data_IF_285068554681
#
_entry.id   IF_285068554681
#
_cell.length_a   1.000
_cell.length_b   1.000
_cell.length_c   1.000
_cell.angle_alpha   90.00
_cell.angle_beta   90.00
_cell.angle_gamma   90.00
#
_symmetry.space_group_name_H-M   'P 1'
#
loop_
_entity.id
_entity.type
_entity.pdbx_description
1 polymer ?
#
# COMPACT_ATOMS: atom_id res chain seq x y z
N UNK A 1 -7.74 6.95 7.08
CA UNK A 1 -7.70 5.53 6.95
C UNK A 1 -6.45 4.75 6.61
N UNK A 2 -6.22 4.03 7.48
CA UNK A 2 -5.29 3.33 7.76
C UNK A 2 -5.11 1.61 6.65
N UNK A 3 -4.51 1.54 5.81
CA UNK A 3 -4.94 0.52 4.92
C UNK A 3 -3.67 -0.59 5.15
N UNK A 4 -4.13 -2.05 5.84
CA UNK A 4 -3.07 -2.63 6.83
C UNK A 4 -2.67 -4.05 5.33
N UNK A 5 -1.54 -4.16 5.29
CA UNK A 5 -1.54 -5.27 4.05
C UNK A 5 -0.54 -6.51 4.93
N UNK A 6 -0.62 -6.59 5.97
CA UNK A 6 -0.11 -7.51 6.70
C UNK A 6 -1.00 -8.59 7.09
N UNK A 7 -0.88 -9.43 6.89
CA UNK A 7 -1.51 -10.75 7.76
C UNK A 7 -1.55 -10.76 8.86
N UNK A 8 -2.78 -11.74 9.22
CA UNK A 8 -3.46 -11.22 10.89
C UNK A 8 -2.33 -12.18 11.67
N UNK A 9 -1.53 -11.24 12.70
CA UNK A 9 -0.58 -12.04 13.47
C UNK A 9 0.96 -11.69 13.20
N UNK A 10 0.88 -11.14 12.08
CA UNK A 10 2.18 -10.61 11.55
C UNK A 10 3.03 -10.12 12.19
N UNK A 11 2.21 -8.98 12.94
CA UNK A 11 2.44 -7.84 13.83
C UNK A 11 1.37 -7.78 14.93
N UNK A 12 2.34 -7.63 16.38
CA UNK A 12 1.94 -6.75 17.51
C UNK A 12 0.58 -5.70 16.34
N UNK A 13 -0.64 -5.88 17.34
CA UNK A 13 -1.59 -4.92 16.51
C UNK A 13 -1.28 -3.48 17.42
N UNK A 14 -1.76 -2.21 16.40
CA UNK A 14 -1.77 -1.26 16.62
C UNK A 14 -2.85 -0.49 17.26
N UNK A 15 -4.05 -1.46 16.48
CA UNK A 15 -5.57 -0.89 16.66
C UNK A 15 -5.63 -0.35 18.02
N UNK A 16 -5.45 -0.90 19.32
CA UNK A 16 -5.40 -0.30 20.52
C UNK A 16 -5.16 1.26 20.87
N UNK A 17 -3.79 1.61 20.44
CA UNK A 17 -3.42 2.84 20.30
C UNK A 17 -4.04 3.61 18.96
N UNK A 18 -4.50 3.21 18.20
CA UNK A 18 -5.39 4.01 17.22
C UNK A 18 -6.20 4.92 17.68
N UNK A 19 -7.17 3.32 18.72
CA UNK A 19 -8.40 3.69 19.22
C UNK A 19 -8.41 4.51 20.53
N UNK A 20 -7.03 4.65 20.87
CA UNK A 20 -6.82 5.61 22.07
C UNK A 20 -6.55 6.87 21.60
N UNK A 21 -5.72 7.35 20.65
CA UNK A 21 -5.42 8.12 20.02
C UNK A 21 -6.54 9.20 19.62
N UNK A 22 -7.59 8.42 18.70
CA UNK A 22 -9.00 8.94 18.07
C UNK A 22 -9.91 9.55 18.94
N UNK A 23 -9.85 8.92 20.59
CA UNK A 23 -10.89 9.49 21.53
C UNK A 23 -10.52 10.41 22.09
N UNK A 24 -8.44 10.58 22.19
CA UNK A 24 -7.95 11.62 22.86
C UNK A 24 -8.16 12.51 22.03
N UNK A 25 -7.94 12.74 20.78
CA UNK A 25 -7.80 13.81 19.41
C UNK A 25 -8.94 13.79 19.07
N UNK A 26 -9.95 13.43 19.58
CA UNK A 26 -11.56 13.38 18.85
C UNK A 26 -11.74 13.72 17.03
N UNK A 27 -10.52 12.98 16.48
CA UNK A 27 -10.40 12.63 15.25
C UNK A 27 -11.27 11.03 14.69
N UNK A 28 -11.49 10.85 13.18
CA UNK A 28 -11.85 9.77 13.18
C UNK A 28 -11.22 9.26 12.54
N UNK A 29 -10.99 7.65 12.76
CA UNK A 29 -10.12 6.44 12.06
C UNK A 29 -9.98 5.62 12.10
N UNK A 30 -9.89 5.10 10.84
CA UNK A 30 -10.39 3.42 10.36
C UNK A 30 -9.13 2.95 10.34
N UNK A 31 -9.29 1.54 10.60
CA UNK A 31 -8.25 0.48 10.26
C UNK A 31 -8.88 -0.47 9.59
N UNK A 32 -8.14 -1.20 8.66
CA UNK A 32 -8.93 -2.38 7.25
C UNK A 32 -7.83 -2.71 6.53
N UNK A 33 -7.88 -3.98 6.48
CA UNK A 33 -6.61 -4.76 6.54
C UNK A 33 -7.22 -5.60 5.36
N UNK A 34 -6.27 -5.31 4.41
CA UNK A 34 -6.44 -6.48 2.92
C UNK A 34 -4.95 -7.40 3.09
N UNK A 35 -4.89 -8.65 3.87
CA UNK A 35 -3.53 -9.36 4.00
C UNK A 35 -3.33 -10.11 2.56
N UNK A 36 -2.03 -9.93 2.58
CA UNK A 36 -1.09 -10.59 1.47
C UNK A 36 0.47 -10.83 2.35
N UNK A 37 0.45 -12.43 1.53
CA UNK A 37 1.60 -13.23 2.00
C UNK A 37 2.95 -12.15 1.76
N UNK A 38 4.08 -11.63 2.90
CA UNK A 38 4.86 -11.52 2.78
C UNK A 38 5.44 -11.65 1.43
N UNK A 39 6.45 -10.56 0.84
CA UNK A 39 7.52 -10.73 -0.33
C UNK A 39 6.33 -11.65 -1.68
N UNK A 40 5.39 -11.68 -1.43
CA UNK A 40 4.51 -12.01 -2.54
C UNK A 40 3.44 -10.69 -3.33
N UNK A 41 2.82 -11.29 -4.00
CA UNK A 41 1.90 -10.57 -5.05
C UNK A 41 0.30 -11.15 -4.58
N UNK A 42 -0.83 -10.09 -4.13
CA UNK A 42 -2.00 -10.87 -4.09
C UNK A 42 -2.68 -11.36 -5.84
N UNK A 43 -3.83 -11.84 -5.68
CA UNK A 43 -4.62 -12.34 -6.23
C UNK A 43 -4.92 -10.78 -7.55
N UNK A 44 -5.08 -10.87 -8.33
CA UNK A 44 -5.36 -9.78 -9.47
C UNK A 44 -6.80 -8.73 -8.92
N UNK A 45 -7.71 -10.27 -8.52
CA UNK A 45 -8.85 -9.27 -8.18
C UNK A 45 -8.83 -8.77 -6.98
N UNK A 46 -8.00 -9.01 -5.91
CA UNK A 46 -7.75 -8.66 -4.62
C UNK A 46 -7.06 -7.93 -4.69
N UNK A 47 -5.96 -7.49 -5.66
CA UNK A 47 -5.48 -6.10 -5.94
C UNK A 47 -6.67 -4.98 -6.40
N UNK A 48 -7.57 -5.32 -7.15
CA UNK A 48 -8.23 -4.64 -7.59
C UNK A 48 -9.22 -4.48 -6.37
N UNK A 49 -9.97 -4.51 -5.57
CA UNK A 49 -10.50 -4.60 -4.33
C UNK A 49 -9.67 -3.32 -3.52
N UNK A 50 -8.75 -3.83 -3.37
CA UNK A 50 -7.38 -2.95 -2.52
C UNK A 50 -7.63 -1.57 -3.12
N UNK A 51 -7.55 -1.03 -4.70
CA UNK A 51 -7.25 -0.41 -4.95
C UNK A 51 -8.54 0.68 -5.18
N UNK A 52 -10.12 0.17 -5.66
CA UNK A 52 -11.20 0.51 -5.71
C UNK A 52 -11.58 0.73 -4.06
N UNK A 53 -10.86 0.38 -2.96
CA UNK A 53 -11.01 0.86 -1.58
C UNK A 53 -10.21 2.40 -1.99
N UNK A 54 -9.28 2.34 -1.81
CA UNK A 54 -8.15 3.52 -1.84
C UNK A 54 -9.07 4.54 -2.56
N UNK A 55 -9.33 4.05 -3.84
CA UNK A 55 -9.80 5.18 -4.95
C UNK A 55 -11.41 6.09 -4.14
N UNK A 56 -12.31 5.28 -3.43
CA UNK A 56 -13.47 5.70 -2.84
C UNK A 56 -13.15 6.43 -1.35
N UNK A 57 -12.41 5.86 -0.59
CA UNK A 57 -11.75 6.73 0.72
C UNK A 57 -10.97 8.09 -0.10
N UNK A 58 -10.50 8.20 -1.06
CA UNK A 58 -9.63 9.21 -1.88
C UNK A 58 -10.86 9.97 -1.94
N UNK A 59 -11.92 9.54 -3.46
CA UNK A 59 -12.85 10.84 -3.66
C UNK A 59 -13.67 10.80 -2.51
N UNK A 60 -13.67 10.50 -1.08
CA UNK A 60 -14.37 11.01 -0.13
C UNK A 60 -13.74 12.05 1.03
N UNK A 61 -12.65 12.46 0.19
CA UNK A 61 -11.58 13.34 0.55
C UNK A 61 -10.92 12.95 2.16
N UNK A 62 -11.06 11.79 2.15
CA UNK A 62 -10.23 11.08 3.23
C UNK A 62 -8.64 10.92 3.38
N UNK A 63 -7.54 10.85 3.85
CA UNK A 63 -6.12 10.72 4.11
C UNK A 63 -6.08 9.52 3.93
N UNK A 64 -5.74 8.54 3.32
CA UNK A 64 -5.62 7.12 3.12
C UNK A 64 -3.45 6.90 3.37
N UNK A 65 -3.65 5.84 4.13
CA UNK A 65 -2.02 5.32 5.07
C UNK A 65 -1.97 3.94 4.74
N UNK A 66 -1.06 3.81 3.49
CA UNK A 66 -1.06 2.57 3.21
C UNK A 66 -0.06 1.89 4.06
N UNK A 67 0.30 0.63 4.37
CA UNK A 67 1.57 0.05 5.11
C UNK A 67 1.32 -1.36 5.13
N UNK A 68 2.40 -2.12 5.06
CA UNK A 68 2.73 -3.66 5.08
C UNK A 68 3.50 -3.41 6.16
N UNK A 69 4.68 -4.76 5.93
CA UNK A 69 5.90 -4.25 7.43
C UNK A 69 6.59 -3.59 7.48
N UNK A 70 7.51 -3.76 6.37
CA UNK A 70 8.49 -2.40 5.83
C UNK A 70 8.24 -0.86 5.55
N UNK A 71 7.09 -1.39 4.16
CA UNK A 71 6.91 -0.15 3.45
C UNK A 71 7.55 -0.10 1.55
N UNK A 72 8.11 -1.72 1.33
CA UNK A 72 8.83 -1.56 0.70
C UNK A 72 8.23 -2.38 -0.33
N UNK A 73 7.96 -3.88 -0.08
CA UNK A 73 7.22 -4.61 -1.48
C UNK A 73 5.61 -4.78 -1.48
N UNK A 74 5.14 -5.28 -0.72
CA UNK A 74 3.27 -5.08 -0.64
C UNK A 74 3.12 -3.71 -0.71
N UNK A 75 3.64 -2.80 -0.25
CA UNK A 75 3.69 -1.28 -0.19
C UNK A 75 3.48 -0.98 -1.83
N UNK A 76 4.93 -1.37 -1.91
CA UNK A 76 5.48 -0.79 -3.23
C UNK A 76 4.45 -1.24 -4.37
N UNK A 77 4.17 -2.52 -4.43
CA UNK A 77 3.08 -3.41 -5.34
C UNK A 77 1.89 -2.64 -5.46
N UNK A 78 1.47 -2.01 -4.25
CA UNK A 78 0.36 -1.58 -4.21
C UNK A 78 -0.15 -0.39 -5.07
N UNK A 79 0.88 0.22 -4.47
CA UNK A 79 1.16 1.36 -4.97
C UNK A 79 1.59 1.78 -6.78
N UNK A 80 2.68 1.49 -7.09
CA UNK A 80 2.78 0.85 -8.06
C UNK A 80 1.63 0.42 -9.27
N UNK A 81 0.45 -0.49 -8.97
CA UNK A 81 -0.23 -0.74 -9.86
C UNK A 81 -1.39 -0.03 -9.44
N UNK A 82 -1.71 1.20 -8.33
CA UNK A 82 -2.13 2.25 -8.29
C UNK A 82 -2.15 3.45 -9.21
N UNK A 83 -0.59 4.04 -9.40
CA UNK A 83 -0.09 4.81 -10.64
C UNK A 83 -0.47 4.04 -12.07
N UNK A 84 -0.38 2.88 -12.19
CA UNK A 84 -0.70 2.30 -13.50
C UNK A 84 -2.16 2.61 -13.81
N UNK A 85 -2.90 2.53 -12.84
CA UNK A 85 -4.59 2.46 -12.60
C UNK A 85 -4.77 4.05 -13.20
N UNK A 86 -4.28 4.80 -13.21
CA UNK A 86 -3.88 6.72 -13.12
C UNK A 86 -3.38 7.09 -14.40
N UNK A 87 -2.95 6.18 -15.22
CA UNK A 87 -2.43 6.18 -16.38
C UNK A 87 -0.94 6.33 -16.90
N UNK A 88 0.22 5.96 -15.38
CA UNK A 88 1.55 5.61 -15.35
C UNK A 88 1.73 3.95 -16.72
N UNK A 89 2.38 4.10 -17.63
CA UNK A 89 3.11 2.67 -17.84
C UNK A 89 3.73 1.60 -16.66
N UNK A 90 3.88 0.60 -16.98
CA UNK A 90 4.53 -0.02 -15.38
C UNK A 90 5.97 0.60 -15.28
N UNK A 91 6.71 0.32 -16.45
CA UNK A 91 7.65 1.46 -16.05
C UNK A 91 7.83 2.73 -15.60
N UNK A 92 7.14 3.71 -15.73
CA UNK A 92 6.65 4.98 -15.46
C UNK A 92 6.49 5.13 -13.70
N UNK A 93 5.44 4.02 -13.56
CA UNK A 93 5.07 3.70 -12.14
C UNK A 93 6.38 3.05 -11.66
N UNK A 94 7.33 2.35 -11.51
CA UNK A 94 8.62 1.54 -10.61
C UNK A 94 9.24 2.67 -10.66
N UNK A 95 9.60 3.85 -11.65
CA UNK A 95 10.76 5.08 -11.68
C UNK A 95 9.85 5.94 -10.52
N UNK A 96 8.45 6.32 -10.83
CA UNK A 96 7.73 7.08 -9.53
C UNK A 96 8.41 7.08 -8.77
N UNK A 97 7.94 5.44 -7.80
CA UNK A 97 8.11 4.76 -6.49
C UNK A 97 9.53 5.48 -6.42
N UNK A 98 10.69 5.16 -7.02
CA UNK A 98 12.21 5.55 -6.89
C UNK A 98 12.15 6.71 -6.36
N UNK A 99 11.56 7.83 -7.11
CA UNK A 99 11.76 9.47 -7.30
C UNK A 99 11.07 9.38 -6.07
N UNK A 100 9.89 8.97 -5.61
CA UNK A 100 9.35 9.47 -4.84
C UNK A 100 10.18 8.69 -3.30
N UNK A 101 10.60 8.13 -3.59
CA UNK A 101 11.78 7.32 -2.49
C UNK A 101 13.18 8.13 -2.16
N UNK A 102 13.63 9.47 -2.85
CA UNK A 102 15.13 9.76 -2.88
C UNK A 102 15.21 9.86 -1.61
N UNK A 103 14.37 10.98 -0.85
CA UNK A 103 14.55 11.03 0.45
C UNK A 103 14.31 10.40 1.56
N UNK A 104 14.11 9.38 1.35
CA UNK A 104 13.28 8.83 2.67
C UNK A 104 14.75 7.64 3.00
N UNK A 105 14.81 7.51 4.46
CA UNK A 105 15.60 6.52 4.71
C UNK A 105 15.35 5.32 4.64
N UNK A 106 16.35 4.17 4.40
CA UNK A 106 16.46 3.33 3.40
C UNK A 106 16.60 3.55 1.98
N UNK A 107 16.09 4.10 1.39
CA UNK A 107 16.06 4.51 -0.05
C UNK A 107 16.81 3.44 -1.20
N UNK A 108 18.41 2.98 -0.74
CA UNK A 108 18.98 2.05 -1.15
C UNK A 108 18.12 0.83 -1.26
N UNK A 109 17.23 0.57 -0.95
CA UNK A 109 16.52 -0.88 -1.06
C UNK A 109 15.23 -0.82 -1.96
N UNK A 110 15.59 -1.62 -2.48
CA UNK A 110 13.87 -1.95 -4.21
C UNK A 110 12.87 -1.74 -3.19
N UNK A 111 11.77 -1.19 -3.81
CA UNK A 111 10.51 -1.05 -3.70
C UNK A 111 9.56 -1.09 -5.27
N UNK A 112 8.74 -1.46 -5.54
CA UNK A 112 8.95 -2.73 -4.82
C UNK A 112 9.72 -4.08 -4.91
N UNK A 113 10.21 -5.15 -3.78
CA UNK A 113 10.75 -5.15 -2.89
C UNK A 113 11.62 -6.78 -4.09
N UNK A 114 10.87 -7.62 -4.79
CA UNK A 114 10.79 -8.79 -5.41
C UNK A 114 10.91 -8.43 -6.73
N UNK A 115 11.72 -9.33 -7.51
CA UNK A 115 11.18 -9.40 -9.05
C UNK A 115 9.48 -9.66 -9.35
N UNK A 116 9.00 -11.12 -8.68
CA UNK A 116 7.84 -11.35 -8.86
C UNK A 116 6.50 -10.07 -8.44
N UNK A 117 7.15 -8.94 -7.51
CA UNK A 117 6.41 -8.15 -7.03
C UNK A 117 6.54 -6.87 -8.27
N UNK A 118 7.85 -6.28 -8.81
CA UNK A 118 7.78 -5.95 -10.10
C UNK A 118 7.35 -6.20 -11.32
N UNK A 119 7.18 -7.55 -11.59
CA UNK A 119 6.93 -8.14 -12.69
C UNK A 119 4.95 -7.83 -12.74
N UNK A 120 4.47 -7.81 -11.82
CA UNK A 120 3.13 -7.57 -11.27
C UNK A 120 2.82 -6.26 -11.37
N UNK A 121 3.39 -5.43 -11.21
CA UNK A 121 3.40 -3.82 -11.84
C UNK A 121 3.61 -3.65 -13.09
N UNK A 122 4.35 -3.97 -13.78
CA UNK A 122 4.46 -4.20 -15.06
C UNK A 122 3.70 -4.91 -16.08
N UNK A 123 3.05 -5.50 -15.44
CA UNK A 123 1.86 -6.67 -16.40
C UNK A 123 0.20 -5.92 -15.82
N UNK A 124 0.11 -4.76 -14.82
CA UNK A 124 -0.69 -4.66 -14.02
C UNK A 124 -1.90 -3.76 -15.40
N UNK A 125 -2.45 -5.07 -15.37
CA UNK A 125 -4.12 -4.42 -16.20
C UNK A 125 -5.31 -4.56 -15.98
N UNK A 126 -6.62 -3.87 -15.79
CA UNK A 126 -7.57 -4.69 -15.36
C UNK A 126 -8.70 -5.11 -16.36
#
# INVERSE_FOLDING_TARGET
>A
VFVDLTEQGERISYQPILHKERRRRAVSTQHIRFPVTDRSVPLVEEMKEILDFIDSEIQSKKIVYLHCFRGLGRTGTTIGCYLVRHGLSGEEALNKIGELRNNVAGNFRDSPETEEQKTFVLNWKE
#
